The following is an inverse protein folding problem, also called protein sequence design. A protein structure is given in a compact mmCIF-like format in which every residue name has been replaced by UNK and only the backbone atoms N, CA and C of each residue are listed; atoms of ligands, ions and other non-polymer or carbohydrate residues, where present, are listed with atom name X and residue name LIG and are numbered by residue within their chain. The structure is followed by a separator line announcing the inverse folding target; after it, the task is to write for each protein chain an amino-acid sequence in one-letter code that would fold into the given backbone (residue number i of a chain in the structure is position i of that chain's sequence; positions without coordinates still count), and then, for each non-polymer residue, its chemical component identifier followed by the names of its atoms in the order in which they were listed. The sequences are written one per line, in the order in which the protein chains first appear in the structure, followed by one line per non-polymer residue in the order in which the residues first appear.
data_IF_394444165639
#
_entry.id   IF_394444165639
#
_cell.length_a   1.000
_cell.length_b   1.000
_cell.length_c   1.000
_cell.angle_alpha   90.00
_cell.angle_beta   90.00
_cell.angle_gamma   90.00
#
_symmetry.space_group_name_H-M   'P 1'
#
loop_
_entity.id
_entity.type
_entity.pdbx_description
1 polymer ?
#
# COMPACT_ATOMS: atom_id res chain seq x y z
N UNK A 1 43.20 -1.13 25.53
CA UNK A 1 42.83 0.85 26.08
C UNK A 1 41.00 -0.06 25.52
N UNK A 2 40.04 0.92 25.84
CA UNK A 2 38.66 1.00 25.58
C UNK A 2 38.80 1.67 24.64
N UNK A 3 37.45 1.52 23.39
CA UNK A 3 37.89 2.18 22.55
C UNK A 3 37.56 3.74 22.76
N UNK A 4 36.34 3.68 23.94
CA UNK A 4 36.18 4.85 24.27
C UNK A 4 37.49 6.00 25.00
N UNK A 5 37.94 5.39 25.69
CA UNK A 5 39.61 6.07 26.06
C UNK A 5 40.03 6.27 24.87
N UNK A 6 40.36 5.86 24.04
CA UNK A 6 41.03 6.11 22.44
C UNK A 6 40.04 7.54 22.20
N UNK A 7 39.12 7.38 22.07
CA UNK A 7 38.34 8.68 21.30
C UNK A 7 38.64 9.86 22.51
N UNK A 8 37.90 9.51 23.85
CA UNK A 8 38.35 10.57 24.90
C UNK A 8 39.53 11.24 24.53
N UNK A 9 41.19 10.36 24.46
CA UNK A 9 42.34 10.52 24.51
C UNK A 9 42.71 11.42 23.02
N UNK A 10 41.87 11.19 21.91
CA UNK A 10 42.23 11.49 20.51
C UNK A 10 41.86 13.25 21.01
N UNK A 11 40.78 13.57 21.40
CA UNK A 11 39.82 14.85 21.55
C UNK A 11 40.61 15.49 22.55
N UNK A 12 41.08 14.94 23.41
CA UNK A 12 41.86 16.09 24.50
C UNK A 12 43.68 16.27 24.25
N UNK A 13 44.22 15.48 23.42
CA UNK A 13 45.26 15.64 22.21
C UNK A 13 45.44 17.23 21.38
N UNK A 14 44.37 16.46 20.65
CA UNK A 14 43.63 17.13 19.43
C UNK A 14 44.09 18.93 20.12
N UNK A 15 43.33 19.27 21.02
CA UNK A 15 43.16 20.47 21.90
C UNK A 15 44.41 21.15 21.98
N UNK A 16 45.47 20.28 22.98
CA UNK A 16 46.68 20.56 23.37
C UNK A 16 47.77 20.64 22.49
N UNK A 17 46.91 20.42 21.11
CA UNK A 17 48.55 21.32 19.94
C UNK A 17 49.62 20.52 19.93
N UNK A 18 49.33 19.41 20.74
CA UNK A 18 51.06 18.66 20.55
C UNK A 18 51.64 17.49 19.44
N UNK A 19 50.19 17.47 18.75
CA UNK A 19 50.60 16.11 17.95
C UNK A 19 49.76 16.70 16.81
N UNK A 20 50.54 16.52 15.60
CA UNK A 20 49.57 16.40 14.35
C UNK A 20 48.20 15.08 14.17
N UNK A 21 47.08 15.47 13.56
CA UNK A 21 46.02 14.37 13.28
C UNK A 21 46.52 13.04 12.87
N UNK A 22 47.41 13.12 12.05
CA UNK A 22 47.81 11.42 11.46
C UNK A 22 48.70 11.17 12.57
N UNK A 23 49.57 11.64 13.58
CA UNK A 23 50.16 10.89 14.24
C UNK A 23 49.41 10.65 15.72
N UNK A 24 48.25 11.10 15.64
CA UNK A 24 47.33 10.84 16.79
C UNK A 24 46.32 9.81 16.74
N UNK A 25 46.16 9.45 14.95
CA UNK A 25 45.51 8.40 14.96
C UNK A 25 46.49 6.96 14.94
N UNK A 26 48.04 7.18 14.39
CA UNK A 26 48.74 5.90 14.64
C UNK A 26 49.25 5.81 15.94
N UNK A 27 49.27 7.12 17.12
CA UNK A 27 49.74 6.29 18.05
C UNK A 27 48.74 6.11 19.13
N UNK A 28 47.60 6.60 18.66
CA UNK A 28 45.99 5.23 19.66
C UNK A 28 45.31 4.35 18.98
N UNK A 29 46.29 3.83 17.69
CA UNK A 29 45.62 2.72 16.96
C UNK A 29 44.19 3.03 16.25
N UNK A 30 43.90 3.75 16.32
CA UNK A 30 42.75 4.04 15.70
C UNK A 30 41.84 3.06 14.39
N UNK A 31 42.49 3.02 13.52
CA UNK A 31 42.45 2.13 12.41
C UNK A 31 42.43 0.96 12.53
N UNK A 32 42.96 0.27 13.69
CA UNK A 32 42.81 -1.04 14.37
C UNK A 32 41.46 -1.10 15.49
N UNK A 33 41.54 0.10 16.02
CA UNK A 33 40.33 0.22 16.62
C UNK A 33 39.02 0.19 16.07
N UNK A 34 38.33 0.88 14.72
CA UNK A 34 38.11 0.73 13.51
C UNK A 34 38.09 -0.55 13.07
N UNK A 35 38.83 -1.15 12.48
CA UNK A 35 38.52 -3.08 12.11
C UNK A 35 37.81 -3.74 13.02
N UNK A 36 38.40 -3.80 14.50
CA UNK A 36 37.53 -4.55 15.56
C UNK A 36 36.11 -3.97 16.17
N UNK A 37 36.05 -3.01 15.52
CA UNK A 37 34.47 -1.89 15.96
C UNK A 37 33.84 -2.93 14.92
N UNK A 38 34.42 -3.07 13.83
CA UNK A 38 33.96 -3.21 12.07
C UNK A 38 33.20 -4.59 12.84
N UNK A 39 34.21 -5.81 13.02
CA UNK A 39 34.26 -7.13 13.21
C UNK A 39 33.55 -7.61 14.28
N UNK A 40 32.98 -6.55 15.25
CA UNK A 40 31.58 -6.94 16.39
C UNK A 40 30.69 -6.05 15.44
N UNK A 41 30.31 -5.53 14.83
CA UNK A 41 29.06 -4.07 14.14
C UNK A 41 28.84 -3.62 15.03
N UNK A 42 30.13 -2.87 15.61
CA UNK A 42 29.93 -1.93 17.00
C UNK A 42 29.38 -0.69 15.79
N UNK A 43 28.48 0.25 15.38
CA UNK A 43 28.05 1.45 15.01
C UNK A 43 28.18 2.30 15.51
N UNK A 44 28.28 2.68 16.73
CA UNK A 44 28.33 3.69 17.86
C UNK A 44 30.35 3.79 17.90
N UNK A 45 30.85 3.11 17.76
CA UNK A 45 31.97 3.04 17.43
C UNK A 45 33.04 3.43 15.91
N UNK A 46 31.73 3.09 15.46
CA UNK A 46 32.60 3.24 14.28
C UNK A 46 32.05 4.70 13.42
N UNK A 47 30.58 5.09 14.53
CA UNK A 47 30.07 6.21 14.05
C UNK A 47 30.94 7.62 14.28
N UNK A 48 31.43 6.93 15.53
CA UNK A 48 32.48 7.86 15.83
C UNK A 48 34.05 8.10 15.44
N UNK A 49 34.38 6.93 15.05
CA UNK A 49 35.96 7.22 14.17
C UNK A 49 35.87 7.52 12.99
N UNK A 50 34.12 7.43 11.94
CA UNK A 50 34.74 7.42 10.70
C UNK A 50 34.63 9.51 10.76
N UNK A 51 34.32 10.15 11.09
CA UNK A 51 34.38 11.56 10.91
C UNK A 51 35.82 12.15 11.17
N UNK A 52 36.80 11.31 12.10
CA UNK A 52 37.83 12.26 13.04
C UNK A 52 38.73 11.78 11.78
N UNK A 53 38.80 10.04 11.27
CA UNK A 53 39.61 9.57 10.36
C UNK A 53 39.57 10.10 8.83
N UNK A 54 38.14 10.59 8.34
CA UNK A 54 37.86 12.02 7.46
C UNK A 54 38.61 12.98 7.11
N UNK A 55 38.78 13.52 8.19
CA UNK A 55 39.23 15.03 8.55
C UNK A 55 40.81 14.68 8.34
N UNK A 56 42.15 13.60 8.76
CA UNK A 56 42.75 13.51 8.03
C UNK A 56 43.13 13.02 7.03
N UNK A 57 42.04 12.40 6.18
CA UNK A 57 42.19 11.90 4.94
C UNK A 57 42.78 10.26 4.85
N UNK A 58 43.31 9.68 6.36
CA UNK A 58 44.20 8.89 6.57
C UNK A 58 43.29 7.18 6.05
N UNK A 59 42.12 7.56 5.19
CA UNK A 59 41.03 6.41 4.78
C UNK A 59 41.94 5.72 3.94
N UNK A 60 42.89 4.16 4.28
CA UNK A 60 42.52 3.34 3.43
C UNK A 60 41.68 3.15 2.06
N UNK A 61 41.43 2.54 1.25
CA UNK A 61 40.38 2.62 0.60
C UNK A 61 39.77 0.77 0.70
N UNK A 62 40.68 -0.18 1.18
CA UNK A 62 40.78 -1.27 1.56
C UNK A 62 39.76 -1.06 2.70
N UNK A 63 40.05 -0.27 3.87
CA UNK A 63 39.78 -0.22 5.05
C UNK A 63 37.82 0.33 4.93
N UNK A 64 37.63 1.16 3.96
CA UNK A 64 36.00 1.00 3.55
C UNK A 64 35.13 0.08 3.34
N UNK A 65 36.21 -0.53 2.17
CA UNK A 65 35.77 -1.18 1.49
C UNK A 65 34.88 -2.56 2.40
N UNK A 66 36.01 -3.12 3.58
CA UNK A 66 35.46 -4.02 4.49
C UNK A 66 34.30 -3.07 5.62
N UNK A 67 34.39 -2.53 5.59
CA UNK A 67 33.68 -1.42 6.10
C UNK A 67 31.65 -1.10 5.89
N UNK A 68 32.24 -1.21 4.47
CA UNK A 68 30.78 -1.23 3.49
C UNK A 68 30.50 -2.75 3.56
N UNK A 69 31.60 -3.68 3.17
CA UNK A 69 30.73 -4.98 2.79
C UNK A 69 30.07 -5.32 4.73
N UNK A 70 30.72 -5.56 5.66
CA UNK A 70 30.22 -5.39 6.88
C UNK A 70 29.00 -5.11 7.23
N UNK A 71 29.15 -3.75 6.85
CA UNK A 71 27.79 -3.27 7.05
C UNK A 71 26.37 -3.13 6.23
N UNK A 72 26.90 -3.96 4.92
CA UNK A 72 25.79 -4.63 4.27
C UNK A 72 25.37 -6.38 4.90
N UNK A 73 26.40 -6.28 5.03
CA UNK A 73 25.97 -8.33 6.02
C UNK A 73 25.48 -8.29 6.58
N UNK A 74 25.29 -6.80 7.82
CA UNK A 74 25.17 -7.33 9.03
C UNK A 74 23.94 -6.14 9.18
N UNK A 75 23.11 -5.57 7.74
CA UNK A 75 22.20 -4.63 7.75
C UNK A 75 21.85 -3.66 8.81
N UNK A 76 23.29 -3.39 9.04
CA UNK A 76 23.62 -2.06 9.70
C UNK A 76 23.58 -0.31 8.86
N UNK A 77 22.52 0.05 8.95
CA UNK A 77 21.82 1.14 8.54
C UNK A 77 23.29 2.49 8.85
N UNK A 78 23.16 2.49 10.19
CA UNK A 78 23.98 3.72 11.02
C UNK A 78 25.46 3.83 10.37
N UNK A 79 25.99 2.91 10.19
CA UNK A 79 27.26 2.54 9.38
C UNK A 79 27.68 2.80 8.25
N UNK A 80 26.50 2.52 7.56
CA UNK A 80 26.07 2.53 5.85
C UNK A 80 25.71 4.11 5.84
N UNK A 81 25.08 4.57 6.32
CA UNK A 81 24.58 6.28 6.29
C UNK A 81 25.98 6.95 6.31
N UNK A 82 26.98 6.54 7.45
CA UNK A 82 28.31 7.30 7.68
C UNK A 82 29.49 6.98 6.81
N UNK A 83 28.94 6.07 5.81
CA UNK A 83 30.00 5.43 4.44
C UNK A 83 29.46 6.05 3.28
N UNK A 84 28.12 6.80 3.27
CA UNK A 84 28.15 7.68 2.29
C UNK A 84 29.03 9.14 1.68
N UNK A 85 29.42 9.28 2.44
CA UNK A 85 30.61 10.19 1.68
C UNK A 85 31.94 9.87 1.23
N UNK A 86 31.98 8.48 1.48
CA UNK A 86 33.46 7.97 0.96
C UNK A 86 33.12 6.96 -0.33
N UNK A 87 31.26 6.97 -0.70
CA UNK A 87 31.03 6.15 -1.72
C UNK A 87 32.15 6.26 -3.35
N UNK A 88 32.56 7.62 -3.48
CA UNK A 88 33.68 8.01 -4.45
C UNK A 88 35.36 6.65 -4.32
N UNK A 89 35.60 6.43 -3.35
CA UNK A 89 36.81 5.61 -3.45
C UNK A 89 36.19 4.19 -3.21
N UNK A 90 34.75 4.07 -3.54
CA UNK A 90 34.29 2.49 -3.72
C UNK A 90 33.90 1.98 -4.86
N UNK A 91 33.83 0.40 -5.97
CA UNK A 91 33.77 0.08 -6.76
C UNK A 91 32.46 -0.26 -6.98
N UNK A 92 31.58 0.86 -6.58
CA UNK A 92 30.02 0.31 -6.80
C UNK A 92 29.52 0.11 -7.42
N UNK A 93 28.87 -1.29 -8.03
CA UNK A 93 27.85 -1.66 -9.49
C UNK A 93 26.55 -1.03 -8.82
N UNK A 94 25.71 -0.92 -9.98
CA UNK A 94 24.18 -0.17 -10.01
C UNK A 94 23.29 -0.97 -8.57
N UNK A 95 23.50 -2.20 -8.48
CA UNK A 95 22.79 -2.93 -7.40
C UNK A 95 23.66 -2.88 -6.05
N UNK A 96 24.25 -2.19 -6.04
CA UNK A 96 24.67 -1.86 -4.39
C UNK A 96 24.55 -0.59 -4.17
N UNK A 97 24.05 0.47 -4.69
CA UNK A 97 23.22 1.76 -4.40
C UNK A 97 21.85 1.25 -4.54
N UNK A 98 21.38 -0.09 -5.49
CA UNK A 98 19.96 -0.45 -4.94
C UNK A 98 19.69 -0.84 -3.38
N UNK A 99 20.57 -1.83 -3.27
CA UNK A 99 20.58 -2.69 -1.44
C UNK A 99 20.89 -1.98 -0.83
N UNK A 100 21.49 -0.75 -0.99
CA UNK A 100 21.82 0.26 -0.04
C UNK A 100 20.55 1.20 0.21
N UNK A 101 19.91 1.76 -1.14
CA UNK A 101 18.44 2.79 -0.84
C UNK A 101 17.41 1.60 -0.05
N UNK A 102 17.64 0.34 -0.41
CA UNK A 102 16.52 -0.81 0.33
C UNK A 102 16.93 -0.68 1.96
N UNK A 103 18.10 -0.79 2.39
CA UNK A 103 18.76 -1.09 3.44
C UNK A 103 17.65 0.46 4.51
N UNK A 104 18.22 1.87 3.77
CA UNK A 104 18.33 3.01 4.53
C UNK A 104 16.60 2.91 4.96
N UNK A 105 15.75 2.46 3.61
CA UNK A 105 14.68 2.89 3.20
C UNK A 105 13.56 2.03 4.85
N UNK A 106 14.38 1.11 4.54
CA UNK A 106 13.68 -0.09 5.48
C UNK A 106 14.27 0.40 7.41
N UNK A 107 14.90 1.33 6.95
CA UNK A 107 15.50 1.24 8.38
C UNK A 107 14.85 3.21 8.71
N UNK A 108 13.73 3.42 8.25
CA UNK A 108 13.58 5.12 8.05
C UNK A 108 13.94 5.73 8.26
N UNK A 109 15.16 5.59 7.31
CA UNK A 109 16.53 6.91 7.50
C UNK A 109 16.12 7.92 6.88
N UNK A 110 16.35 9.65 7.20
CA UNK A 110 15.70 10.71 6.70
C UNK A 110 16.29 10.37 5.35
N UNK A 111 15.08 11.25 4.61
CA UNK A 111 15.27 11.92 3.39
C UNK A 111 16.47 12.42 2.65
N UNK A 112 17.20 13.14 2.84
CA UNK A 112 18.39 13.80 2.72
C UNK A 112 19.38 12.91 1.98
N UNK A 113 19.62 12.02 3.30
CA UNK A 113 20.37 10.92 3.31
C UNK A 113 20.10 10.05 1.80
N UNK A 114 19.08 9.72 2.12
CA UNK A 114 18.71 8.41 0.88
C UNK A 114 18.46 9.36 -0.70
N UNK A 115 18.26 10.76 -0.83
CA UNK A 115 18.67 11.53 -2.01
C UNK A 115 20.00 11.68 -2.35
N UNK A 116 20.78 12.03 -1.62
CA UNK A 116 22.44 11.74 -1.68
C UNK A 116 22.68 10.77 -2.25
N UNK A 117 21.97 8.79 -2.07
CA UNK A 117 22.33 8.05 -2.94
C UNK A 117 22.06 8.45 -3.60
N UNK A 118 20.61 8.51 -4.07
CA UNK A 118 19.94 8.83 -5.45
C UNK A 118 20.74 9.71 -6.40
N UNK A 119 22.00 10.91 -6.10
CA UNK A 119 22.40 11.69 -6.71
C UNK A 119 23.68 10.85 -7.22
N UNK A 120 24.25 9.95 -6.28
CA UNK A 120 25.59 9.73 -6.27
C UNK A 120 25.40 8.53 -7.38
N UNK A 121 24.65 7.99 -7.32
CA UNK A 121 24.26 6.73 -7.81
C UNK A 121 24.04 6.47 -9.80
N UNK A 122 24.61 5.48 -10.29
CA UNK A 122 24.76 5.59 -11.29
C UNK A 122 23.42 6.10 -12.35
N UNK A 123 23.32 6.17 -13.59
CA UNK A 123 22.39 6.49 -14.68
C UNK A 123 21.12 5.08 -14.61
N UNK A 124 22.18 3.74 -14.74
CA UNK A 124 20.88 2.95 -14.79
C UNK A 124 20.29 2.23 -13.98
N UNK A 125 20.43 2.72 -12.44
CA UNK A 125 19.84 2.65 -11.46
C UNK A 125 18.86 3.18 -10.61
N UNK A 126 18.97 4.79 -11.33
CA UNK A 126 18.62 5.82 -10.67
C UNK A 126 16.82 5.74 -10.40
N UNK A 127 15.74 4.96 -11.93
CA UNK A 127 14.53 5.14 -11.52
C UNK A 127 14.36 3.86 -10.24
N UNK A 128 15.07 3.02 -10.32
CA UNK A 128 14.93 1.61 -8.87
C UNK A 128 15.14 2.20 -8.11
N UNK A 129 16.20 3.16 -7.72
CA UNK A 129 16.37 3.85 -6.25
C UNK A 129 15.60 5.18 -5.90
N UNK A 130 14.87 5.92 -7.05
CA UNK A 130 13.80 6.58 -6.80
C UNK A 130 12.22 6.02 -6.73
N UNK A 131 12.52 5.01 -6.90
CA UNK A 131 11.14 3.80 -7.00
C UNK A 131 11.19 3.58 -5.29
N UNK A 132 12.58 3.53 -4.94
CA UNK A 132 12.15 2.91 -3.42
C UNK A 132 12.17 4.08 -2.29
N UNK A 133 12.95 5.11 -2.56
CA UNK A 133 12.79 6.52 -2.02
C UNK A 133 11.37 7.22 -2.10
N UNK A 134 10.76 6.64 -2.97
CA UNK A 134 9.26 6.92 -3.09
C UNK A 134 8.23 6.71 -2.01
N UNK A 135 8.78 5.17 -1.41
CA UNK A 135 7.93 4.62 -0.53
C UNK A 135 7.97 5.20 1.20
N UNK A 136 9.11 6.21 1.42
CA UNK A 136 9.29 6.81 2.75
C UNK A 136 8.78 8.43 2.75
N UNK A 137 8.53 9.06 1.61
CA UNK A 137 7.35 10.11 1.44
C UNK A 137 6.23 10.52 1.92
N UNK A 138 5.88 11.43 1.85
CA UNK A 138 4.53 11.63 2.83
C UNK A 138 3.64 11.71 1.41
N UNK A 139 2.47 10.73 1.34
CA UNK A 139 1.38 10.12 0.59
C UNK A 139 1.43 11.44 -0.72
N UNK A 140 1.20 12.05 -0.64
CA UNK A 140 1.29 13.02 -1.72
C UNK A 140 2.28 13.34 -2.81
N UNK A 141 3.59 13.61 -2.01
CA UNK A 141 4.97 13.40 -2.88
C UNK A 141 5.04 12.15 -3.22
N UNK A 142 4.88 10.99 -3.12
CA UNK A 142 4.83 9.91 -3.37
C UNK A 142 4.73 9.46 -5.33
N UNK A 143 2.82 10.12 -5.53
CA UNK A 143 2.66 10.45 -6.33
C UNK A 143 3.06 11.26 -7.31
N UNK A 144 3.20 12.54 -6.81
CA UNK A 144 4.02 13.54 -7.56
C UNK A 144 5.15 13.49 -8.14
N UNK A 145 6.02 12.47 -7.24
CA UNK A 145 7.38 12.09 -7.48
C UNK A 145 7.77 11.28 -8.53
N UNK A 146 6.77 9.91 -8.71
CA UNK A 146 6.70 9.02 -9.48
C UNK A 146 5.85 10.11 -11.04
N UNK A 147 5.32 10.99 -10.77
CA UNK A 147 4.80 11.46 -11.72
C UNK A 147 5.65 12.39 -12.60
N UNK A 148 6.64 12.60 -12.13
CA UNK A 148 8.16 13.52 -12.46
C UNK A 148 8.84 12.54 -13.24
N UNK A 149 9.15 10.88 -12.61
CA UNK A 149 9.52 10.48 -13.28
C UNK A 149 9.79 10.66 -14.52
N UNK A 150 11.03 10.10 -15.61
CA UNK A 150 11.60 10.21 -17.03
C UNK A 150 11.00 8.96 -17.46
N UNK A 151 11.26 7.79 -16.44
CA UNK A 151 10.41 6.43 -17.35
C UNK A 151 9.73 6.02 -17.74
N UNK A 152 9.09 5.19 -17.80
CA UNK A 152 7.91 4.13 -18.26
C UNK A 152 7.35 3.75 -17.23
N UNK A 153 6.53 4.39 -16.81
CA UNK A 153 5.93 4.00 -15.32
C UNK A 153 5.63 2.27 -15.08
N UNK A 154 6.30 1.92 -14.38
CA UNK A 154 6.15 0.60 -14.04
C UNK A 154 4.91 0.18 -13.51
N UNK A 155 4.52 -1.53 -14.23
CA UNK A 155 3.48 -2.25 -13.96
C UNK A 155 2.73 -2.07 -12.18
N UNK A 156 1.50 -2.13 -12.17
CA UNK A 156 1.51 -1.94 -10.72
C UNK A 156 1.82 -3.01 -10.13
N UNK A 157 2.29 -4.27 -10.26
CA UNK A 157 2.59 -5.56 -10.16
C UNK A 157 4.46 -5.72 -9.73
N UNK A 158 4.88 -4.56 -10.23
CA UNK A 158 6.31 -4.17 -10.37
C UNK A 158 6.63 -3.32 -9.22
N UNK A 159 5.48 -2.63 -9.08
CA UNK A 159 5.71 -1.74 -7.55
C UNK A 159 5.98 -2.14 -6.14
N UNK A 160 6.78 -1.60 -5.42
CA UNK A 160 7.10 -1.81 -4.01
C UNK A 160 5.49 -2.25 -3.14
N UNK A 161 5.88 -3.24 -2.55
CA UNK A 161 4.69 -3.90 -1.41
C UNK A 161 3.89 -2.83 -0.65
N UNK A 162 4.61 -1.67 -0.48
CA UNK A 162 4.28 -0.43 -0.06
C UNK A 162 2.84 0.38 -0.47
N UNK A 163 2.78 0.29 -2.25
CA UNK A 163 1.87 0.73 -2.38
C UNK A 163 0.82 -0.48 -3.04
N UNK A 164 0.51 -1.69 -2.29
CA UNK A 164 -0.31 -2.64 -1.78
C UNK A 164 -0.92 -2.38 -0.92
N UNK A 165 -0.02 -1.73 0.03
CA UNK A 165 -0.87 -1.48 1.36
C UNK A 165 -0.29 -0.26 1.94
N UNK A 166 -1.60 0.33 1.21
CA UNK A 166 -1.36 2.94 2.18
C UNK A 166 -1.74 2.35 3.49
N UNK A 167 -1.22 2.68 4.37
CA UNK A 167 -1.77 2.77 5.82
C UNK A 167 -2.58 3.59 6.09
N UNK A 168 -2.74 4.43 5.40
CA UNK A 168 -2.89 5.87 5.71
C UNK A 168 -4.67 5.74 5.27
N UNK A 169 -4.89 5.02 4.36
CA UNK A 169 -6.44 4.73 3.75
C UNK A 169 -7.16 4.90 4.37
N UNK A 170 -7.26 4.59 5.92
CA UNK A 170 -8.89 5.00 7.02
C UNK A 170 -8.50 6.70 7.34
N UNK A 171 -7.78 7.48 6.76
CA UNK A 171 -7.88 8.82 7.10
C UNK A 171 -7.90 9.87 5.97
N UNK A 172 -9.13 10.05 5.86
CA UNK A 172 -9.80 11.07 5.16
C UNK A 172 -9.10 12.66 4.96
N UNK A 173 -8.35 12.70 5.87
CA UNK A 173 -7.31 14.07 6.18
C UNK A 173 -6.61 14.31 5.27
N UNK A 174 -6.21 12.47 4.85
CA UNK A 174 -4.99 12.44 4.06
C UNK A 174 -5.55 12.21 2.54
N UNK A 175 -6.56 11.04 2.59
CA UNK A 175 -6.82 10.80 1.13
C UNK A 175 -7.45 12.58 0.46
N UNK A 176 -8.35 13.13 0.96
CA UNK A 176 -8.84 14.37 0.23
C UNK A 176 -8.07 15.08 -0.70
N UNK A 177 -6.68 15.49 0.32
CA UNK A 177 -5.17 16.16 -0.20
C UNK A 177 -4.82 15.17 -1.43
N UNK A 178 -4.36 13.75 -1.46
CA UNK A 178 -4.27 12.86 -1.80
C UNK A 178 -5.31 12.63 -3.55
N UNK A 179 -6.30 13.03 -3.35
CA UNK A 179 -7.09 12.78 -4.36
C UNK A 179 -7.17 14.08 -5.25
N UNK A 180 -6.46 15.17 -4.74
CA UNK A 180 -6.54 16.63 -4.86
C UNK A 180 -5.85 16.75 -5.61
N UNK A 181 -4.82 16.17 -6.15
CA UNK A 181 -3.66 16.08 -7.24
C UNK A 181 -3.85 15.45 -8.31
N UNK A 182 -4.84 14.54 -8.46
CA UNK A 182 -5.12 13.43 -9.62
C UNK A 182 -5.04 14.71 -10.85
N UNK A 183 -6.23 15.43 -10.64
CA UNK A 183 -5.89 16.60 -12.43
C UNK A 183 -4.12 16.99 -12.96
N UNK A 184 -3.38 16.54 -11.75
CA UNK A 184 -1.92 16.98 -12.15
C UNK A 184 -1.28 15.90 -12.68
N UNK A 185 -1.48 14.66 -12.59
CA UNK A 185 -1.18 13.24 -12.51
C UNK A 185 -1.35 12.79 -13.76
N UNK A 186 -0.34 12.06 -14.67
CA UNK A 186 -0.25 11.66 -15.98
C UNK A 186 -1.21 10.49 -15.43
N UNK A 187 -1.92 9.59 -16.47
CA UNK A 187 -2.35 8.45 -16.56
C UNK A 187 -2.38 7.34 -15.79
N UNK A 188 -0.63 6.84 -16.49
CA UNK A 188 -0.67 5.68 -15.40
C UNK A 188 -0.20 5.81 -13.94
N UNK A 189 0.13 7.28 -13.74
CA UNK A 189 0.19 7.28 -12.37
C UNK A 189 -1.14 7.65 -11.56
N UNK A 190 -2.05 7.97 -12.30
CA UNK A 190 -3.32 8.06 -11.63
C UNK A 190 -4.23 6.49 -11.66
N UNK A 191 -3.91 5.69 -12.47
CA UNK A 191 -4.11 3.98 -12.70
C UNK A 191 -3.67 3.79 -11.18
N UNK A 192 -1.98 3.78 -11.35
CA UNK A 192 -1.15 3.44 -9.93
C UNK A 192 -2.20 4.11 -9.07
N UNK A 193 -2.36 5.06 -8.33
CA UNK A 193 -2.99 5.89 -7.70
C UNK A 193 -4.28 5.03 -6.94
N UNK A 194 -5.30 5.11 -7.55
CA UNK A 194 -6.68 4.26 -8.29
C UNK A 194 -6.47 3.16 -7.52
N UNK A 195 -5.25 2.21 -8.18
CA UNK A 195 -5.25 0.56 -8.02
C UNK A 195 -4.59 0.35 -6.29
N UNK A 196 -3.79 1.73 -6.57
CA UNK A 196 -3.47 1.17 -4.55
C UNK A 196 -4.08 1.85 -3.48
N UNK A 197 -5.01 2.77 -3.56
CA UNK A 197 -6.47 3.02 -3.04
C UNK A 197 -7.29 1.89 -2.53
N UNK A 198 -8.12 1.57 -3.92
CA UNK A 198 -8.80 0.61 -3.66
C UNK A 198 -8.42 -0.86 -3.33
N UNK A 199 -7.21 -0.99 -3.37
CA UNK A 199 -6.35 -2.29 -2.72
C UNK A 199 -5.99 -2.27 -1.66
N UNK A 200 -5.75 -1.37 -1.05
CA UNK A 200 -5.30 -1.08 0.09
C UNK A 200 -7.19 -1.28 1.05
N UNK A 201 -7.69 0.15 1.00
CA UNK A 201 -8.79 -0.36 1.46
C UNK A 201 -9.48 -1.38 1.61
N UNK A 202 -9.63 -2.39 -0.10
CA UNK A 202 -10.15 -3.45 0.62
C UNK A 202 -9.39 -4.86 1.37
N UNK A 203 -8.08 -4.60 1.41
CA UNK A 203 -7.73 -5.58 1.95
C UNK A 203 -7.73 -4.98 3.78
N UNK A 204 -7.79 -3.91 4.08
CA UNK A 204 -8.08 -3.21 4.98
C UNK A 204 -9.43 -3.43 6.19
N UNK A 205 -10.29 -4.18 4.61
CA UNK A 205 -12.13 -4.19 4.82
C UNK A 205 -12.15 -2.75 5.30
N UNK A 206 -11.98 -1.66 4.79
CA UNK A 206 -12.35 -0.19 4.72
C UNK A 206 -13.45 0.23 3.55
N UNK A 207 -14.67 -0.06 3.78
CA UNK A 207 -15.60 0.00 2.50
C UNK A 207 -16.04 1.56 2.57
N UNK A 208 -16.09 2.14 3.50
CA UNK A 208 -15.87 3.95 3.69
C UNK A 208 -15.01 4.32 2.85
N UNK A 209 -13.84 3.98 2.86
CA UNK A 209 -12.64 4.29 1.90
C UNK A 209 -13.38 4.31 0.37
N UNK A 210 -13.19 2.78 0.43
CA UNK A 210 -13.66 2.20 -0.83
C UNK A 210 -15.32 3.17 -1.77
N UNK A 211 -16.26 3.34 -0.70
CA UNK A 211 -17.52 4.55 -1.10
C UNK A 211 -16.61 5.50 -1.29
N UNK A 212 -16.11 6.17 -1.09
CA UNK A 212 -15.70 7.70 -1.07
C UNK A 212 -14.44 7.98 -2.74
N UNK A 213 -13.98 6.76 -2.77
CA UNK A 213 -12.91 7.04 -3.82
C UNK A 213 -13.76 6.57 -4.90
N UNK A 214 -14.86 5.69 -5.03
CA UNK A 214 -15.87 5.34 -6.05
C UNK A 214 -16.83 6.35 -6.52
N UNK A 215 -16.85 7.65 -5.24
CA UNK A 215 -17.98 8.92 -5.17
C UNK A 215 -16.97 9.65 -6.19
N UNK A 216 -15.76 10.01 -5.72
CA UNK A 216 -14.67 10.73 -6.18
C UNK A 216 -14.14 10.25 -7.89
N UNK A 217 -14.15 9.19 -8.77
CA UNK A 217 -14.11 8.64 -9.67
C UNK A 217 -15.31 9.06 -10.48
N UNK A 218 -16.63 8.66 -9.96
CA UNK A 218 -18.07 8.90 -10.76
C UNK A 218 -18.10 10.44 -10.65
N UNK A 219 -18.00 11.34 -9.46
CA UNK A 219 -18.06 12.99 -9.48
C UNK A 219 -17.02 13.60 -10.58
N UNK A 220 -15.99 12.91 -10.90
CA UNK A 220 -14.99 13.83 -11.39
C UNK A 220 -14.85 12.89 -13.00
N UNK A 221 -16.16 12.44 -13.76
CA UNK A 221 -16.07 11.31 -14.74
C UNK A 221 -15.04 10.86 -15.50
N UNK A 222 -14.12 10.11 -14.18
CA UNK A 222 -12.83 9.11 -14.32
C UNK A 222 -13.07 7.84 -14.76
N UNK A 223 -13.03 7.12 -16.23
CA UNK A 223 -13.34 5.98 -16.55
C UNK A 223 -13.26 5.19 -15.25
N UNK A 224 -14.20 4.19 -15.28
CA UNK A 224 -13.90 3.02 -14.01
C UNK A 224 -13.70 1.67 -14.87
N UNK A 225 -11.83 1.73 -14.94
CA UNK A 225 -11.51 0.51 -15.03
C UNK A 225 -11.86 -0.82 -14.68
N UNK A 226 -11.97 -2.17 -15.21
CA UNK A 226 -12.24 -3.53 -15.13
C UNK A 226 -11.89 -3.74 -13.68
N UNK A 227 -10.29 -3.18 -13.40
CA UNK A 227 -9.67 -4.00 -12.23
C UNK A 227 -10.30 -2.76 -11.38
N UNK A 228 -10.58 -1.66 -11.02
CA UNK A 228 -11.26 -0.79 -10.21
C UNK A 228 -12.34 -1.92 -9.68
N UNK A 229 -13.30 -1.95 -10.46
CA UNK A 229 -14.47 -2.77 -10.60
C UNK A 229 -14.30 -3.73 -9.90
N UNK A 230 -13.54 -4.79 -9.99
CA UNK A 230 -13.30 -6.17 -9.41
C UNK A 230 -13.05 -5.87 -8.23
N UNK A 231 -12.07 -4.41 -8.23
CA UNK A 231 -11.60 -4.67 -6.16
C UNK A 231 -12.65 -4.08 -5.68
N UNK A 232 -13.59 -3.30 -6.15
CA UNK A 232 -14.59 -2.54 -5.13
C UNK A 232 -15.89 -3.84 -4.86
N UNK A 233 -16.34 -4.42 -5.79
CA UNK A 233 -17.25 -5.35 -5.58
C UNK A 233 -16.72 -6.59 -5.15
N UNK A 234 -15.59 -6.80 -4.81
CA UNK A 234 -14.82 -7.82 -4.03
C UNK A 234 -14.60 -7.08 -2.19
N UNK A 235 -14.44 -5.75 -2.23
CA UNK A 235 -14.85 -5.42 -0.85
C UNK A 235 -16.05 -5.33 -0.56
N UNK A 236 -16.89 -5.27 -1.34
CA UNK A 236 -18.31 -5.38 -0.71
C UNK A 236 -19.04 -6.97 -0.29
N UNK A 237 -18.23 -7.98 -0.55
CA UNK A 237 -18.23 -9.45 -0.30
C UNK A 237 -18.03 -9.31 1.10
N UNK A 238 -16.88 -8.74 1.18
CA UNK A 238 -16.55 -9.00 2.55
C UNK A 238 -17.16 -8.19 3.85
N UNK A 239 -18.79 -7.51 3.59
CA UNK A 239 -19.16 -6.64 4.72
C UNK A 239 -20.80 -6.48 4.54
N UNK A 240 -21.23 -6.64 5.45
CA UNK A 240 -22.79 -6.78 5.46
C UNK A 240 -23.38 -5.51 4.89
N UNK A 241 -23.09 -4.68 4.02
CA UNK A 241 -23.83 -3.94 3.26
C UNK A 241 -24.84 -4.19 1.77
N UNK A 242 -25.87 -4.79 2.09
CA UNK A 242 -26.51 -5.03 1.34
C UNK A 242 -27.36 -4.25 0.71
N UNK A 243 -28.06 -2.76 1.65
CA UNK A 243 -28.90 -1.97 0.39
C UNK A 243 -27.42 -1.56 -0.08
N UNK A 244 -26.73 -1.11 -0.04
CA UNK A 244 -25.14 -0.19 -0.83
C UNK A 244 -24.90 -1.25 -1.77
N UNK A 245 -24.70 -2.50 -1.55
CA UNK A 245 -24.60 -3.19 -2.87
C UNK A 245 -25.20 -3.49 -3.99
N UNK A 246 -26.52 -3.24 -3.89
CA UNK A 246 -27.39 -3.23 -4.90
C UNK A 246 -27.74 -2.02 -5.59
N UNK A 247 -27.59 -0.73 -4.23
CA UNK A 247 -27.59 0.59 -5.18
C UNK A 247 -26.03 0.78 -6.18
N UNK A 248 -25.04 0.51 -5.48
CA UNK A 248 -24.25 0.53 -6.33
C UNK A 248 -23.97 -0.42 -7.54
N UNK A 249 -24.34 -1.38 -7.86
CA UNK A 249 -25.26 -2.12 -8.82
C UNK A 249 -25.74 -1.17 -9.79
N UNK A 250 -26.58 -0.46 -9.34
CA UNK A 250 -27.49 0.48 -9.90
C UNK A 250 -26.95 1.47 -10.51
N UNK A 251 -26.04 2.21 -9.74
CA UNK A 251 -24.93 3.37 -10.05
C UNK A 251 -23.71 2.88 -11.48
N UNK A 252 -23.39 1.61 -11.05
CA UNK A 252 -22.27 1.35 -11.98
C UNK A 252 -23.36 0.73 -13.55
N UNK A 253 -24.11 0.00 -13.45
CA UNK A 253 -25.25 0.28 -14.69
C UNK A 253 -25.81 1.64 -15.41
N UNK A 254 -26.10 2.67 -14.61
CA UNK A 254 -26.02 3.59 -15.09
C UNK A 254 -24.94 4.14 -16.05
N UNK A 255 -23.89 4.48 -14.99
CA UNK A 255 -22.39 4.36 -16.16
C UNK A 255 -22.20 3.54 -17.02
N UNK A 256 -23.11 2.62 -17.90
CA UNK A 256 -23.16 1.41 -18.90
C UNK A 256 -21.38 0.88 -18.38
N UNK A 257 -21.27 0.54 -16.99
CA UNK A 257 -20.34 -0.67 -16.69
C UNK A 257 -20.85 -2.31 -16.88
N UNK A 258 -19.88 -3.23 -17.21
CA UNK A 258 -20.55 -4.41 -18.04
C UNK A 258 -19.82 -4.97 -16.26
N UNK A 259 -20.90 -5.78 -15.39
CA UNK A 259 -19.93 -6.29 -14.83
C UNK A 259 -20.07 -7.80 -15.24
N UNK A 260 -18.90 -8.51 -14.70
CA UNK A 260 -18.57 -10.13 -14.85
C UNK A 260 -19.25 -10.99 -13.97
N UNK A 261 -19.22 -12.19 -14.01
CA UNK A 261 -20.09 -13.08 -13.64
C UNK A 261 -19.27 -13.22 -11.92
N UNK A 262 -18.03 -12.73 -11.93
CA UNK A 262 -17.92 -12.72 -10.66
C UNK A 262 -18.09 -11.98 -9.51
N UNK A 263 -18.31 -10.03 -10.15
CA UNK A 263 -18.42 -9.16 -9.78
C UNK A 263 -20.27 -9.36 -9.64
N UNK A 264 -20.48 -10.22 -9.96
CA UNK A 264 -22.63 -10.31 -9.73
C UNK A 264 -22.03 -11.36 -8.25
N UNK A 265 -21.11 -12.49 -8.29
CA UNK A 265 -21.30 -12.90 -7.00
C UNK A 265 -20.71 -12.43 -5.85
N UNK A 266 -20.03 -11.86 -6.11
CA UNK A 266 -19.00 -10.66 -5.40
C UNK A 266 -20.28 -10.14 -4.33
N UNK A 267 -21.01 -8.96 -5.46
CA UNK A 267 -22.37 -8.57 -4.94
C UNK A 267 -23.15 -9.15 -4.26
N UNK A 268 -23.46 -10.33 -4.47
CA UNK A 268 -24.57 -11.15 -4.27
C UNK A 268 -24.34 -11.58 -2.98
N UNK A 269 -23.39 -12.15 -2.14
CA UNK A 269 -22.80 -12.48 -0.88
C UNK A 269 -22.89 -11.41 0.56
N UNK A 270 -22.68 -9.86 0.05
CA UNK A 270 -23.37 -9.25 1.21
C UNK A 270 -25.23 -9.79 2.03
N UNK A 271 -26.12 -10.19 0.76
CA UNK A 271 -27.63 -10.60 1.07
C UNK A 271 -27.62 -11.62 1.80
N UNK A 272 -26.52 -12.63 1.84
CA UNK A 272 -26.62 -13.66 2.95
C UNK A 272 -26.31 -13.29 4.58
N UNK A 273 -25.72 -11.97 5.09
CA UNK A 273 -25.44 -11.60 5.85
C UNK A 273 -26.97 -11.43 6.63
N UNK A 274 -27.09 -11.72 8.45
CA UNK A 274 -28.18 -11.79 9.00
C UNK A 274 -29.36 -12.52 8.81
N UNK A 275 -30.42 -12.00 8.93
CA UNK A 275 -31.54 -13.11 8.93
C UNK A 275 -32.93 -12.93 7.51
N UNK A 276 -32.33 -11.82 7.07
CA UNK A 276 -33.16 -11.67 5.97
C UNK A 276 -32.25 -11.71 4.49
N UNK A 277 -32.82 -12.20 3.49
CA UNK A 277 -32.06 -12.67 1.97
C UNK A 277 -32.73 -12.29 1.12
N UNK A 278 -34.12 -11.21 1.02
CA UNK A 278 -34.87 -10.87 0.02
C UNK A 278 -34.14 -10.07 -1.01
N UNK A 279 -33.24 -8.84 -1.05
CA UNK A 279 -32.70 -7.81 -1.29
C UNK A 279 -31.45 -8.77 -2.07
N UNK A 280 -31.44 -10.25 -2.25
CA UNK A 280 -30.43 -10.87 -2.97
C UNK A 280 -31.60 -10.90 -4.53
N UNK A 281 -32.36 -11.12 -4.58
CA UNK A 281 -33.51 -10.62 -5.92
C UNK A 281 -33.25 -9.96 -6.41
N UNK A 282 -32.99 -9.04 -5.97
CA UNK A 282 -32.60 -7.32 -6.86
C UNK A 282 -31.25 -7.86 -7.76
N UNK A 283 -30.25 -8.50 -7.44
CA UNK A 283 -29.21 -9.24 -8.04
C UNK A 283 -29.29 -9.91 -9.01
N UNK A 284 -30.03 -10.58 -8.78
CA UNK A 284 -30.30 -11.79 -9.63
C UNK A 284 -31.40 -11.84 -10.55
N UNK A 285 -32.18 -10.87 -10.48
CA UNK A 285 -33.08 -10.13 -11.65
C UNK A 285 -32.25 -9.30 -12.60
N UNK A 286 -31.05 -8.63 -12.08
CA UNK A 286 -30.16 -8.02 -12.60
C UNK A 286 -29.75 -8.88 -13.62
N UNK A 287 -29.25 -9.96 -13.17
CA UNK A 287 -28.52 -11.16 -14.23
C UNK A 287 -29.31 -11.61 -14.89
N UNK A 288 -30.36 -12.02 -14.73
CA UNK A 288 -31.60 -12.48 -15.81
C UNK A 288 -31.92 -11.38 -16.70
N UNK A 289 -32.11 -10.40 -16.60
CA UNK A 289 -32.30 -9.38 -17.69
C UNK A 289 -31.18 -8.72 -18.35
N UNK A 290 -30.38 -8.71 -18.10
CA UNK A 290 -28.77 -8.57 -18.59
C UNK A 290 -28.70 -9.56 -19.58
N UNK A 291 -28.20 -11.13 -19.10
CA UNK A 291 -27.62 -12.22 -19.27
C UNK A 291 -28.93 -13.22 -19.77
N UNK A 292 -30.05 -12.92 -19.48
CA UNK A 292 -30.65 -14.00 -19.43
C UNK A 292 -31.08 -15.12 -19.11
N UNK A 293 -30.01 -15.55 -18.67
CA UNK A 293 -29.52 -16.98 -17.19
C UNK A 293 -28.84 -16.77 -16.14
N UNK A 294 -29.06 -17.44 -15.31
CA UNK A 294 -28.09 -17.19 -14.01
C UNK A 294 -27.07 -18.10 -14.28
N UNK A 295 -25.52 -17.70 -13.88
CA UNK A 295 -24.19 -18.42 -14.72
C UNK A 295 -24.09 -19.05 -13.89
N UNK A 296 -23.38 -20.49 -14.25
CA UNK A 296 -23.22 -21.60 -13.46
C UNK A 296 -21.95 -21.80 -12.05
N UNK A 297 -21.78 -20.29 -11.90
CA UNK A 297 -20.93 -20.30 -10.92
C UNK A 297 -21.64 -19.57 -9.58
N UNK A 298 -22.87 -19.02 -10.34
CA UNK A 298 -23.57 -18.80 -9.41
C UNK A 298 -24.79 -19.42 -8.71
N UNK A 299 -25.45 -20.48 -9.51
CA UNK A 299 -26.02 -21.35 -9.98
C UNK A 299 -25.66 -22.56 -8.71
N UNK A 300 -24.49 -22.93 -9.06
CA UNK A 300 -23.65 -23.98 -8.03
C UNK A 300 -23.57 -22.99 -6.81
N UNK A 301 -23.43 -21.68 -6.19
CA UNK A 301 -23.04 -21.18 -5.01
C UNK A 301 -24.88 -20.86 -4.89
N UNK A 302 -25.58 -20.47 -4.98
CA UNK A 302 -27.27 -20.81 -4.89
C UNK A 302 -27.39 -21.78 -4.25
N UNK A 303 -27.35 -22.55 -4.76
CA UNK A 303 -27.53 -24.17 -4.05
C UNK A 303 -27.27 -24.65 -3.25
N UNK A 304 -25.66 -24.68 -2.95
CA UNK A 304 -25.15 -24.64 -1.53
C UNK A 304 -25.67 -23.96 -0.58
N UNK A 305 -25.82 -22.32 -1.11
CA UNK A 305 -26.64 -21.69 0.18
C UNK A 305 -28.19 -21.90 0.85
N UNK A 306 -28.30 -22.89 -0.51
CA UNK A 306 -29.77 -22.85 -0.34
C UNK A 306 -30.57 -24.42 0.63
N UNK A 307 -29.60 -24.90 0.78
CA UNK A 307 -29.62 -25.93 1.96
C UNK A 307 -29.49 -25.55 3.41
N UNK A 308 -29.24 -24.25 3.48
CA UNK A 308 -29.48 -24.03 4.61
C UNK A 308 -30.90 -22.71 4.74
N UNK A 309 -30.77 -22.17 4.05
CA UNK A 309 -31.72 -21.00 3.68
C UNK A 309 -33.56 -21.70 3.42
N UNK A 310 -33.35 -22.57 2.70
CA UNK A 310 -34.96 -23.67 2.07
C UNK A 310 -35.80 -22.78 1.76
N UNK A 311 -35.37 -21.48 0.41
CA UNK A 311 -36.29 -20.95 0.01
C UNK A 311 -36.41 -21.33 -1.18
N UNK A 312 -37.93 -21.71 -1.28
CA UNK A 312 -37.97 -22.09 -2.75
C UNK A 312 -38.12 -21.53 -3.81
N UNK A 313 -37.79 -19.73 -3.95
CA UNK A 313 -38.05 -18.39 -4.74
C UNK A 313 -36.40 -18.56 -5.54
N UNK A 314 -35.45 -19.41 -4.97
CA UNK A 314 -33.91 -19.64 -5.45
C UNK A 314 -34.20 -20.62 -6.47
N UNK A 315 -35.45 -21.58 -6.59
CA UNK A 315 -35.18 -22.48 -7.18
C UNK A 315 -35.63 -22.05 -8.90
N UNK A 316 -37.13 -21.15 -8.57
CA UNK A 316 -38.08 -20.37 -9.48
C UNK A 316 -37.21 -19.86 -10.08
N UNK A 317 -35.98 -18.75 -9.71
CA UNK A 317 -35.25 -17.68 -10.30
C UNK A 317 -34.17 -18.36 -11.22
N UNK A 318 -33.38 -20.12 -10.84
CA UNK A 318 -32.51 -20.50 -11.61
C UNK A 318 -33.22 -21.00 -12.69
N UNK A 319 -34.38 -21.23 -12.44
CA UNK A 319 -35.27 -21.88 -14.02
C UNK A 319 -35.53 -20.36 -14.60
N UNK A 320 -35.32 -19.03 -14.22
CA UNK A 320 -35.38 -17.85 -15.21
C UNK A 320 -36.61 -17.16 -15.03
N UNK A 321 -37.29 -17.28 -13.64
CA UNK A 321 -38.75 -16.61 -13.33
C UNK A 321 -38.07 -15.63 -12.45
N UNK A 322 -38.29 -14.31 -13.10
CA UNK A 322 -38.65 -12.88 -11.98
C UNK A 322 -38.85 -13.21 -10.94
N UNK A 323 -38.39 -12.89 -9.90
CA UNK A 323 -38.92 -12.85 -8.27
C UNK A 323 -38.97 -11.38 -8.03
N UNK A 324 -40.38 -10.98 -7.66
CA UNK A 324 -40.90 -9.79 -6.63
C UNK A 324 -39.39 -9.35 -5.36
N UNK A 325 -38.84 -8.93 -4.83
CA UNK A 325 -38.19 -8.46 -3.90
C UNK A 325 -39.23 -7.85 -2.65
N UNK A 326 -40.05 -6.74 -3.43
CA UNK A 326 -40.81 -5.70 -2.75
C UNK A 326 -40.03 -4.19 -2.84
N UNK A 327 -39.91 -3.31 -1.84
CA UNK A 327 -39.41 -2.34 -1.71
C UNK A 327 -38.23 -2.64 -1.11
N UNK A 328 -36.77 -2.14 -1.81
CA UNK A 328 -35.89 -1.89 -0.46
C UNK A 328 -35.65 -1.29 0.91
N UNK A 329 -36.25 -0.49 0.55
CA UNK A 329 -36.25 0.99 1.82
C UNK A 329 -37.22 0.72 2.62
N UNK A 330 -38.01 -0.56 2.61
CA UNK A 330 -38.79 -0.99 3.83
C UNK A 330 -38.61 -2.14 4.35
N UNK A 331 -38.14 -2.06 5.84
CA UNK A 331 -37.55 -3.07 6.48
C UNK A 331 -39.08 -4.17 6.39
N UNK A 332 -39.85 -3.60 6.93
CA UNK A 332 -41.36 -4.66 6.89
C UNK A 332 -41.17 -5.61 5.97
N UNK A 333 -40.87 -5.44 4.84
CA UNK A 333 -40.79 -5.95 3.64
C UNK A 333 -40.05 -6.82 3.22
N UNK A 334 -38.44 -6.34 3.58
CA UNK A 334 -37.73 -7.21 3.87
C UNK A 334 -37.46 -8.25 4.87
N UNK A 335 -37.73 -8.09 5.85
CA UNK A 335 -38.16 -8.89 6.74
C UNK A 335 -39.28 -9.79 6.64
N UNK A 336 -40.25 -10.05 5.78
CA UNK A 336 -40.93 -10.96 5.74
C UNK A 336 -40.89 -12.57 5.56
N UNK A 337 -39.42 -12.87 5.08
CA UNK A 337 -38.91 -14.26 5.18
C UNK A 337 -37.69 -14.14 5.45
N UNK A 338 -37.84 -14.59 7.05
CA UNK A 338 -37.06 -14.88 8.31
C UNK A 338 -36.07 -16.14 8.03
N UNK A 339 -34.83 -16.32 8.27
CA UNK A 339 -33.83 -17.31 8.06
C UNK A 339 -32.97 -17.32 9.32
N UNK A 340 -32.29 -18.51 9.82
CA UNK A 340 -30.89 -18.42 11.00
C UNK A 340 -30.06 -18.08 10.29
N UNK A 341 -29.31 -17.04 10.72
CA UNK A 341 -28.12 -16.42 10.40
C UNK A 341 -27.06 -18.22 9.82
N UNK A 342 -26.61 -17.48 8.50
CA UNK A 342 -26.13 -18.67 8.08
C UNK A 342 -24.51 -18.70 8.66
N UNK A 343 -23.89 -20.82 9.03
CA UNK A 343 -22.62 -20.44 9.00
C UNK A 343 -21.77 -19.36 8.34
N UNK A 344 -20.78 -18.73 9.11
CA UNK A 344 -19.61 -18.04 8.18
C UNK A 344 -20.06 -16.85 7.45
N UNK A 345 -21.63 -16.23 7.71
CA UNK A 345 -21.78 -14.89 7.43
C UNK A 345 -22.24 -14.09 8.70
N UNK A 346 -21.29 -12.60 8.78
CA UNK A 346 -21.77 -12.03 9.61
C UNK A 346 -23.27 -11.72 10.17
N UNK A 347 -23.36 -10.56 11.14
CA UNK A 347 -24.68 -9.72 11.41
C UNK A 347 -24.72 -8.94 10.21
N UNK A 348 -26.52 -8.32 10.13
CA UNK A 348 -26.29 -7.33 9.52
C UNK A 348 -27.21 -6.46 9.94
N UNK A 349 -26.31 -5.02 10.07
CA UNK A 349 -27.40 -3.63 11.13
C UNK A 349 -27.34 -2.36 9.90
N UNK A 350 -28.58 -2.79 9.73
CA UNK A 350 -29.20 -1.80 9.31
C UNK A 350 -28.97 -0.09 9.30
N UNK A 351 -28.67 0.30 10.03
CA UNK A 351 -28.25 1.16 10.55
C UNK A 351 -26.58 1.72 9.75
N UNK A 352 -25.82 0.90 10.25
CA UNK A 352 -25.35 0.97 9.39
C UNK A 352 -24.56 0.85 8.30
N UNK A 353 -25.63 -0.02 7.02
CA UNK A 353 -25.66 -0.02 6.02
C UNK A 353 -26.56 1.07 5.19
N UNK A 354 -27.28 1.88 6.31
CA UNK A 354 -27.35 3.40 6.10
C UNK A 354 -26.88 4.09 5.73
N UNK A 355 -25.58 4.55 6.36
CA UNK A 355 -24.85 4.94 6.41
C UNK A 355 -23.94 5.10 5.23
N UNK A 356 -23.36 3.92 4.79
CA UNK A 356 -22.73 3.70 3.47
C UNK A 356 -23.82 3.91 2.64
N UNK A 357 -25.04 3.67 1.98
CA UNK A 357 -26.23 3.87 1.18
C UNK A 357 -26.20 5.69 1.00
N UNK A 358 -26.02 5.96 2.14
CA UNK A 358 -26.65 7.97 2.35
C UNK A 358 -25.27 8.22 1.78
N UNK A 359 -23.67 7.66 1.93
CA UNK A 359 -22.69 8.44 1.31
C UNK A 359 -22.54 7.92 -0.24
N UNK A 360 -23.07 6.67 -0.48
CA UNK A 360 -22.94 6.43 -1.97
C UNK A 360 -24.12 7.02 -2.89
N UNK A 361 -25.17 8.09 -1.89
CA UNK A 361 -26.69 8.31 -2.64
C UNK A 361 -26.31 9.95 -2.64
N UNK A 362 -26.10 10.43 -1.56
CA UNK A 362 -25.28 11.72 -1.30
C UNK A 362 -24.34 12.34 -1.93
N UNK A 363 -23.91 13.72 -3.40
CA UNK A 363 -23.09 13.71 -3.41
C UNK A 363 -22.61 14.76 -2.56
N UNK A 364 -21.93 14.34 -1.32
CA UNK A 364 -21.06 15.48 -0.88
C UNK A 364 -20.24 15.78 -1.51
N UNK A 365 -20.14 17.01 -2.04
CA UNK A 365 -18.93 17.90 -2.26
C UNK A 365 -17.84 17.58 -1.86
N UNK A 366 -17.02 16.85 -2.88
CA UNK A 366 -15.50 16.41 -1.86
C UNK A 366 -14.91 18.04 -1.76
#
# INVERSE_FOLDING_TARGET
MSALLALESYHQMKIKHKWTPSELIDNLHLNSILQEASDRADSVIISELLPILKEVEAFKNHTVSKLFTDAMNNSDHITMKNLIPFFSQLNLTPNHFIKVAQLLANNQTDQETLFQVLQLSPKSCKDSIALIIVTILKPVDIFLTLNKMSIKIPKFCELPTFFHHLPFISNFEVLQPLLSIVPQLKPPVCHILFESLLRSANHLGRLDSDIYIFNYLIYNGIKLEPVYVDILCHSFSKTAAKMTSVQFMNILRKHGVCLSNQNYLHLLKPHFCGTESDTMFYILNDILNVQKAIPKLITEYLVSINKHLNDSRIEKILTGELIDPGSLDNEAERTKHIHNILPDFNKYYYEEDGIYLDSLTHERKI
#
